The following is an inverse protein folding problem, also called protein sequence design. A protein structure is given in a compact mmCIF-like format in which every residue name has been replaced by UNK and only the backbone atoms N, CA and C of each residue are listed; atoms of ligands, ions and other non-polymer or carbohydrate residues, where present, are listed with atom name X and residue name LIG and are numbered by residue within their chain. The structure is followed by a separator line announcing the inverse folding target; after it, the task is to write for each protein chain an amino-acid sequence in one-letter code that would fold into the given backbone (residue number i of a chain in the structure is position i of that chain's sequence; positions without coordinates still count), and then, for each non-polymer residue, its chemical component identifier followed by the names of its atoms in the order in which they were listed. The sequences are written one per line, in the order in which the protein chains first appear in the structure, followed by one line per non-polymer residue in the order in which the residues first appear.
data_IF_026305732870
#
_entry.id   IF_026305732870
#
_cell.length_a   1.000
_cell.length_b   1.000
_cell.length_c   1.000
_cell.angle_alpha   90.00
_cell.angle_beta   90.00
_cell.angle_gamma   90.00
#
_symmetry.space_group_name_H-M   'P 1'
#
loop_
_entity.id
_entity.type
_entity.pdbx_description
1 polymer ?
#
# COMPACT_ATOMS: atom_id res chain seq x y z
N UNK A 1 13.57 19.06 -12.38
CA UNK A 1 13.23 18.20 -11.49
C UNK A 1 13.66 17.64 -10.46
N UNK A 2 14.85 17.82 -10.69
CA UNK A 2 15.88 17.12 -9.63
C UNK A 2 16.00 17.70 -8.20
N UNK A 3 15.70 19.18 -8.52
CA UNK A 3 15.76 19.92 -7.12
C UNK A 3 15.14 19.24 -6.01
N UNK A 4 14.04 18.96 -6.00
CA UNK A 4 12.85 18.49 -5.34
C UNK A 4 13.23 17.38 -4.56
N UNK A 5 13.96 16.38 -5.68
CA UNK A 5 14.54 15.01 -5.15
C UNK A 5 16.03 15.30 -4.20
N UNK A 6 16.49 16.45 -4.46
CA UNK A 6 17.79 16.47 -3.68
C UNK A 6 17.48 17.12 -2.49
N UNK A 7 16.74 18.16 -2.92
CA UNK A 7 16.06 18.86 -1.15
C UNK A 7 15.75 18.12 -0.59
N UNK A 8 14.87 16.87 -0.57
CA UNK A 8 13.98 16.08 0.46
C UNK A 8 14.81 15.56 0.67
N UNK A 9 16.01 14.43 -0.18
CA UNK A 9 16.79 13.65 0.05
C UNK A 9 17.95 14.83 1.41
N UNK A 10 18.24 15.61 1.12
CA UNK A 10 19.29 16.59 2.31
C UNK A 10 18.54 16.74 3.42
N UNK A 11 17.36 17.41 3.31
CA UNK A 11 16.08 17.42 4.24
C UNK A 11 16.01 16.12 5.28
N UNK A 12 15.93 14.96 4.95
CA UNK A 12 15.78 13.95 5.62
C UNK A 12 17.23 13.51 5.95
N UNK A 13 18.26 13.66 5.35
CA UNK A 13 19.34 13.04 5.85
C UNK A 13 19.89 14.42 6.86
N UNK A 14 19.55 15.24 7.02
CA UNK A 14 19.93 16.49 7.43
C UNK A 14 18.98 15.88 8.87
N UNK A 15 18.19 15.29 9.34
CA UNK A 15 16.90 15.42 10.14
C UNK A 15 17.59 13.68 11.39
N UNK A 16 18.11 12.76 10.41
CA UNK A 16 18.61 11.39 10.50
C UNK A 16 19.92 12.04 11.37
N UNK A 17 20.79 12.98 10.86
CA UNK A 17 22.30 13.33 11.64
C UNK A 17 22.29 14.07 12.38
N UNK A 18 20.61 15.09 12.79
CA UNK A 18 20.57 15.88 13.96
C UNK A 18 19.83 14.68 14.91
N UNK A 19 20.59 14.12 15.53
CA UNK A 19 19.64 13.33 16.50
C UNK A 19 18.80 14.30 17.10
N UNK A 20 17.30 13.86 17.06
CA UNK A 20 16.40 15.18 17.97
C UNK A 20 16.71 14.26 19.37
N UNK A 21 17.94 14.14 20.04
CA UNK A 21 17.91 13.64 21.37
C UNK A 21 19.63 13.61 21.63
N UNK A 22 20.08 15.13 21.97
CA UNK A 22 21.33 15.43 22.56
C UNK A 22 21.20 16.09 23.70
N UNK A 23 19.59 16.38 24.36
CA UNK A 23 19.79 17.11 25.71
C UNK A 23 19.95 16.38 26.70
N UNK A 24 20.65 16.46 27.11
CA UNK A 24 21.00 15.68 28.88
C UNK A 24 20.28 16.71 29.66
N UNK A 25 19.09 15.86 30.15
CA UNK A 25 18.53 16.69 30.90
C UNK A 25 16.95 16.16 31.12
N UNK A 26 16.29 15.24 31.79
CA UNK A 26 15.16 14.81 31.88
C UNK A 26 14.32 14.80 31.05
N UNK A 27 14.14 13.21 30.59
CA UNK A 27 12.22 12.81 30.42
C UNK A 27 11.45 13.58 29.93
N UNK A 28 12.00 14.05 28.75
CA UNK A 28 10.65 14.64 27.14
C UNK A 28 10.61 13.67 26.80
N UNK A 29 10.46 12.52 26.59
CA UNK A 29 9.68 11.53 25.18
C UNK A 29 8.87 12.94 24.67
N UNK A 30 9.22 13.52 23.44
CA UNK A 30 7.41 14.47 23.19
C UNK A 30 7.06 13.74 22.62
N UNK A 31 5.98 13.57 23.90
CA UNK A 31 4.39 12.83 23.73
C UNK A 31 4.30 13.54 22.75
N UNK A 32 3.74 13.19 21.75
CA UNK A 32 3.00 13.67 20.85
C UNK A 32 1.91 12.85 21.22
N UNK A 33 1.16 14.28 21.78
CA UNK A 33 -0.47 13.61 22.20
C UNK A 33 -1.16 13.02 20.50
N UNK A 34 -1.82 12.21 20.75
CA UNK A 34 -2.40 11.35 19.97
C UNK A 34 -3.69 12.61 19.24
N UNK A 35 -4.24 13.16 20.23
CA UNK A 35 -5.60 13.72 20.30
C UNK A 35 -4.81 15.15 19.60
N UNK A 36 -3.55 15.77 20.10
CA UNK A 36 -3.71 17.43 19.28
C UNK A 36 -2.92 16.58 17.70
N UNK A 37 -1.95 16.05 17.82
CA UNK A 37 -2.01 15.22 16.30
C UNK A 37 -2.94 15.19 15.30
N UNK A 38 -3.98 14.22 15.77
CA UNK A 38 -5.31 14.33 15.03
C UNK A 38 -6.01 15.33 14.89
N UNK A 39 -6.07 16.72 15.90
CA UNK A 39 -6.75 18.02 15.51
C UNK A 39 -5.57 18.83 14.75
N UNK A 40 -4.53 18.45 14.40
CA UNK A 40 -3.23 19.56 14.09
C UNK A 40 -3.89 18.75 12.07
N UNK A 41 -3.66 17.37 11.99
CA UNK A 41 -3.90 16.84 10.87
C UNK A 41 -5.35 17.00 9.94
N UNK A 42 -6.50 17.43 10.64
CA UNK A 42 -7.94 17.52 10.44
C UNK A 42 -8.01 19.00 10.22
N UNK A 43 -7.40 19.81 10.91
CA UNK A 43 -6.72 20.97 10.37
C UNK A 43 -6.09 21.38 8.81
N UNK A 44 -5.07 20.49 8.83
CA UNK A 44 -4.45 20.65 7.13
C UNK A 44 -5.28 19.72 6.26
N UNK A 45 -6.37 19.24 6.86
CA UNK A 45 -7.91 18.57 5.53
C UNK A 45 -8.54 19.83 5.32
N UNK A 46 -8.87 20.37 6.53
CA UNK A 46 -9.22 21.82 6.02
C UNK A 46 -9.46 22.68 4.99
N UNK A 47 -7.79 23.04 5.19
CA UNK A 47 -6.60 23.90 4.27
C UNK A 47 -6.99 23.64 3.15
N UNK A 48 -6.45 21.79 2.82
CA UNK A 48 -6.58 21.28 1.80
C UNK A 48 -7.45 21.05 0.65
N UNK A 49 -8.89 21.66 1.72
CA UNK A 49 -10.49 21.20 1.32
C UNK A 49 -10.89 22.49 0.48
N UNK A 50 -10.40 23.72 0.95
CA UNK A 50 -10.11 25.37 0.70
C UNK A 50 -9.29 25.38 -0.67
N UNK A 51 -8.16 24.31 -0.57
CA UNK A 51 -7.23 24.06 -2.07
C UNK A 51 -7.94 23.66 -3.20
N UNK A 52 -8.86 22.98 -2.85
CA UNK A 52 -9.12 22.02 -3.72
C UNK A 52 -10.42 22.94 -4.30
N UNK A 53 -10.75 23.74 -3.81
CA UNK A 53 -12.46 24.95 -3.99
C UNK A 53 -11.78 25.56 -5.34
N UNK A 54 -10.35 26.09 -4.73
CA UNK A 54 -9.54 27.07 -6.36
C UNK A 54 -8.99 26.16 -6.67
N UNK A 55 -8.35 25.24 -6.72
CA UNK A 55 -7.72 24.54 -7.96
C UNK A 55 -8.31 23.15 -8.31
N UNK A 56 -9.88 22.96 -8.75
CA UNK A 56 -10.03 21.37 -9.01
C UNK A 56 -9.21 20.54 -10.05
N UNK A 57 -8.57 21.05 -10.62
CA UNK A 57 -7.44 20.05 -11.53
C UNK A 57 -6.71 19.44 -11.17
N UNK A 58 -5.96 19.97 -9.89
CA UNK A 58 -5.18 19.58 -8.89
C UNK A 58 -5.81 18.53 -8.41
N UNK A 59 -6.73 19.22 -7.57
CA UNK A 59 -6.91 17.64 -6.83
C UNK A 59 -7.63 16.36 -7.51
N UNK A 60 -8.21 16.52 -8.82
CA UNK A 60 -8.68 15.59 -9.44
C UNK A 60 -7.10 14.48 -9.56
N UNK A 61 -6.28 14.72 -10.23
CA UNK A 61 -5.24 14.65 -10.36
C UNK A 61 -4.26 13.90 -9.69
N UNK A 62 -4.19 15.07 -7.88
CA UNK A 62 -3.64 14.19 -6.99
C UNK A 62 -4.51 13.23 -6.09
N UNK A 63 -5.58 13.55 -6.55
CA UNK A 63 -6.82 12.12 -5.73
C UNK A 63 -6.56 10.98 -6.22
N UNK A 64 -6.25 10.93 -7.94
CA UNK A 64 -5.78 9.61 -8.19
C UNK A 64 -4.32 9.21 -7.87
N UNK A 65 -3.69 9.86 -7.40
CA UNK A 65 -2.53 9.30 -7.20
C UNK A 65 -1.78 9.01 -5.91
N UNK A 66 -2.83 9.59 -5.06
CA UNK A 66 -3.06 9.40 -3.89
C UNK A 66 -3.98 7.97 -3.67
N UNK A 67 -5.05 7.88 -4.28
CA UNK A 67 -5.85 6.52 -4.01
C UNK A 67 -4.76 5.48 -4.57
N UNK A 68 -4.09 5.61 -5.76
CA UNK A 68 -3.09 4.77 -5.95
C UNK A 68 -1.89 4.40 -5.47
N UNK A 69 -1.33 5.07 -4.43
CA UNK A 69 -0.45 4.79 -3.26
C UNK A 69 -1.31 4.07 -1.86
N UNK A 70 -2.14 4.94 -1.65
CA UNK A 70 -2.85 4.11 -0.89
C UNK A 70 -3.14 3.07 -0.96
N UNK A 71 -3.72 2.50 -1.92
CA UNK A 71 -3.91 0.74 -2.03
C UNK A 71 -2.62 -0.18 -2.03
N UNK A 72 -1.44 0.35 -2.47
CA UNK A 72 -0.24 0.25 -2.12
C UNK A 72 0.33 -0.25 -0.67
N UNK A 73 -0.68 1.36 -0.38
CA UNK A 73 -0.11 1.36 1.88
C UNK A 73 -0.82 0.70 2.62
N UNK A 74 -1.75 -0.10 1.61
CA UNK A 74 -2.75 -0.64 2.72
C UNK A 74 -2.15 -2.50 2.93
N UNK A 75 -1.47 -2.79 1.55
CA UNK A 75 -0.99 -3.98 1.57
C UNK A 75 0.20 -3.94 2.08
N UNK A 76 0.96 -2.99 2.11
CA UNK A 76 2.30 -2.53 2.95
C UNK A 76 1.77 -2.44 4.74
N UNK A 77 1.01 -2.10 5.19
CA UNK A 77 0.83 -1.49 6.56
C UNK A 77 0.23 -3.11 6.95
N UNK A 78 -0.25 -4.49 6.03
CA UNK A 78 -1.01 -5.63 6.88
C UNK A 78 0.44 -6.37 6.75
N UNK A 79 1.10 -6.40 5.93
CA UNK A 79 2.69 -7.05 5.98
C UNK A 79 3.23 -6.35 7.29
N UNK A 80 3.22 -5.46 7.61
CA UNK A 80 4.40 -4.72 8.74
C UNK A 80 3.27 -5.20 10.00
N UNK A 81 1.75 -5.05 10.01
CA UNK A 81 1.11 -5.50 11.06
C UNK A 81 1.24 -6.94 11.64
N UNK A 82 1.38 -8.17 10.51
CA UNK A 82 1.34 -9.69 10.67
C UNK A 82 3.26 -10.03 10.86
N UNK A 83 4.20 -8.80 10.57
CA UNK A 83 5.54 -8.73 11.33
C UNK A 83 5.38 -8.81 12.77
N UNK A 84 4.35 -7.58 13.17
CA UNK A 84 4.82 -7.33 14.70
C UNK A 84 4.17 -8.11 15.33
N UNK A 85 2.81 -8.43 14.82
CA UNK A 85 2.31 -9.54 15.65
C UNK A 85 2.93 -11.26 15.78
N UNK A 86 3.42 -11.38 14.80
CA UNK A 86 4.54 -12.60 15.36
C UNK A 86 5.57 -12.31 16.49
N UNK A 87 6.24 -11.26 16.23
CA UNK A 87 7.41 -10.38 16.99
C UNK A 87 6.55 -10.99 18.40
N UNK A 88 5.43 -9.85 18.38
CA UNK A 88 4.86 -9.98 19.84
C UNK A 88 4.63 -11.32 20.44
N UNK A 89 3.93 -12.48 20.09
CA UNK A 89 3.90 -13.71 20.16
C UNK A 89 5.02 -14.50 20.17
N UNK A 90 6.26 -14.04 19.74
CA UNK A 90 7.57 -15.25 19.90
C UNK A 90 8.05 -14.53 21.42
N UNK A 91 8.00 -12.98 21.60
CA UNK A 91 8.23 -12.46 22.87
C UNK A 91 6.79 -12.88 24.57
N UNK A 92 6.16 -13.03 24.06
CA UNK A 92 5.19 -13.61 25.14
C UNK A 92 5.54 -15.05 25.47
N UNK A 93 5.76 -15.99 24.44
CA UNK A 93 6.24 -17.37 24.59
C UNK A 93 7.69 -17.27 25.04
N UNK A 94 8.03 -16.27 25.15
CA UNK A 94 9.70 -16.50 26.52
C UNK A 94 9.92 -15.49 27.52
N UNK A 95 8.51 -15.22 28.13
CA UNK A 95 7.92 -14.29 28.96
C UNK A 95 7.31 -14.47 29.86
N UNK A 96 6.81 -14.89 31.16
CA UNK A 96 5.92 -15.29 31.80
C UNK A 96 4.60 -14.41 31.77
N UNK A 97 3.53 -14.67 32.04
CA UNK A 97 2.07 -14.41 31.19
C UNK A 97 1.87 -13.10 32.49
N UNK A 98 1.50 -12.02 32.17
CA UNK A 98 0.28 -11.14 32.93
C UNK A 98 -0.29 -10.69 31.58
N UNK A 99 -1.08 -11.04 30.82
CA UNK A 99 -1.88 -10.92 30.11
C UNK A 99 -3.22 -10.08 31.18
N UNK A 100 -3.33 -9.10 30.58
CA UNK A 100 -4.69 -8.17 31.44
C UNK A 100 -5.65 -8.41 30.45
N UNK A 101 -6.96 -9.24 30.92
CA UNK A 101 -8.19 -9.73 30.03
C UNK A 101 -8.68 -8.84 29.53
N UNK A 102 -8.39 -7.39 29.22
CA UNK A 102 -9.76 -5.81 28.57
C UNK A 102 -8.63 -5.38 27.85
N UNK A 103 -7.94 -5.63 26.68
CA UNK A 103 -6.96 -5.14 25.77
C UNK A 103 -7.95 -6.15 24.66
N UNK A 104 -9.16 -5.43 24.78
CA UNK A 104 -10.05 -5.58 23.12
C UNK A 104 -9.37 -4.98 22.43
N UNK A 105 -8.07 -4.97 21.76
CA UNK A 105 -7.85 -4.72 20.60
C UNK A 105 -8.67 -5.29 19.13
N UNK A 106 -9.86 -4.07 19.18
CA UNK A 106 -10.91 -4.39 17.37
C UNK A 106 -9.71 -3.87 16.27
N UNK A 107 -9.03 -5.24 16.11
CA UNK A 107 -8.43 -5.41 14.76
C UNK A 107 -9.15 -6.02 13.78
N UNK A 108 -9.99 -5.85 13.23
CA UNK A 108 -10.83 -6.56 12.35
C UNK A 108 -10.14 -7.84 11.78
N UNK A 109 -9.01 -8.61 12.36
CA UNK A 109 -8.46 -9.27 11.41
C UNK A 109 -9.29 -10.78 12.25
N UNK A 110 -10.24 -11.56 11.22
CA UNK A 110 -10.51 -12.67 11.04
C UNK A 110 -9.28 -13.85 10.95
N UNK A 111 -8.66 -14.38 12.26
CA UNK A 111 -7.53 -15.23 12.30
C UNK A 111 -8.02 -16.74 11.75
N UNK A 112 -8.79 -16.80 10.68
CA UNK A 112 -9.28 -18.08 10.30
C UNK A 112 -8.72 -18.68 8.98
N UNK A 113 -7.75 -18.16 8.79
CA UNK A 113 -7.59 -18.45 7.38
C UNK A 113 -7.05 -19.90 6.89
N UNK A 114 -7.41 -20.86 5.82
CA UNK A 114 -7.01 -22.02 5.74
C UNK A 114 -5.84 -22.03 4.48
N UNK A 115 -5.12 -21.15 5.02
CA UNK A 115 -3.89 -20.91 3.92
C UNK A 115 -2.21 -21.64 4.18
N UNK A 116 -1.61 -22.78 4.53
CA UNK A 116 -0.64 -23.03 4.71
C UNK A 116 0.27 -21.87 4.24
N UNK A 117 1.55 -22.29 4.90
CA UNK A 117 2.65 -21.24 4.34
C UNK A 117 3.74 -21.96 3.07
N UNK A 118 3.27 -23.10 2.58
CA UNK A 118 3.36 -23.63 1.33
C UNK A 118 2.50 -22.53 -0.14
N UNK A 119 1.57 -22.11 0.46
CA UNK A 119 0.43 -21.52 -0.36
C UNK A 119 0.98 -20.09 -0.55
N UNK A 120 1.97 -19.37 0.43
CA UNK A 120 1.95 -18.23 0.65
C UNK A 120 3.56 -18.21 -0.41
N UNK A 121 4.01 -18.98 -0.42
CA UNK A 121 5.54 -19.06 -1.27
C UNK A 121 5.43 -19.68 -2.78
N UNK A 122 4.29 -19.34 -2.84
CA UNK A 122 4.00 -19.14 -5.02
C UNK A 122 5.18 -18.65 -5.58
N UNK A 123 5.89 -19.11 -6.00
CA UNK A 123 7.29 -18.38 -7.08
C UNK A 123 6.38 -17.15 -8.23
N UNK A 124 6.48 -16.16 -8.33
CA UNK A 124 6.18 -14.96 -8.88
C UNK A 124 6.56 -15.61 -10.65
N UNK A 125 5.14 -16.30 -10.98
CA UNK A 125 5.42 -16.72 -12.59
C UNK A 125 5.42 -15.09 -13.42
N UNK A 126 6.28 -14.68 -13.66
CA UNK A 126 6.36 -13.59 -14.95
C UNK A 126 6.00 -14.20 -16.42
N UNK A 127 4.86 -14.14 -16.94
CA UNK A 127 4.66 -14.23 -18.18
C UNK A 127 5.63 -13.66 -19.27
N UNK A 128 6.81 -14.95 -19.52
CA UNK A 128 7.75 -14.40 -20.79
C UNK A 128 6.97 -14.39 -21.89
N UNK A 129 7.69 -12.90 -22.27
CA UNK A 129 6.71 -12.86 -23.83
C UNK A 129 7.56 -13.51 -24.57
N UNK A 130 7.49 -15.03 -25.05
CA UNK A 130 7.58 -15.80 -25.87
C UNK A 130 6.32 -15.99 -26.58
N UNK A 131 5.87 -15.33 -27.38
CA UNK A 131 4.98 -15.34 -28.15
C UNK A 131 4.98 -16.37 -29.16
N UNK A 132 5.34 -17.55 -29.36
CA UNK A 132 5.96 -18.62 -30.14
C UNK A 132 4.54 -18.25 -31.20
N UNK A 133 5.36 -17.51 -32.18
CA UNK A 133 4.48 -17.36 -33.83
C UNK A 133 4.09 -18.65 -34.06
N UNK A 134 3.32 -19.25 -33.50
CA UNK A 134 3.22 -20.54 -34.66
C UNK A 134 2.37 -19.48 -36.25
N UNK A 135 2.93 -19.44 -36.63
CA UNK A 135 2.62 -18.65 -38.30
C UNK A 135 2.04 -20.03 -39.09
N UNK A 136 0.77 -19.57 -38.21
CA UNK A 136 -0.47 -19.86 -39.43
C UNK A 136 -0.59 -19.47 -40.68
N UNK A 137 0.08 -20.37 -41.45
CA UNK A 137 0.12 -20.04 -42.83
C UNK A 137 -1.68 -19.84 -43.79
N UNK A 138 -1.68 -18.51 -43.62
CA UNK A 138 -2.62 -18.10 -44.04
C UNK A 138 -2.95 -18.73 -45.61
N UNK A 139 -3.23 -19.88 -45.80
CA UNK A 139 -3.99 -20.20 -47.65
C UNK A 139 -5.16 -19.83 -48.08
N UNK A 140 -5.42 -19.57 -48.95
CA UNK A 140 -6.83 -19.03 -49.34
C UNK A 140 -7.90 -19.57 -49.07
N UNK A 141 -8.75 -18.97 -48.46
CA UNK A 141 -10.35 -19.45 -47.71
C UNK A 141 -11.23 -19.78 -49.06
N UNK A 142 -11.58 -20.74 -49.60
CA UNK A 142 -12.83 -21.75 -50.66
C UNK A 142 -13.67 -20.61 -50.24
N UNK A 143 -14.12 -19.60 -51.75
CA UNK A 143 -15.36 -18.86 -51.67
C UNK A 143 -16.66 -19.73 -52.15
N UNK A 144 -17.52 -19.41 -50.88
CA UNK A 144 -18.92 -20.19 -51.15
C UNK A 144 -19.61 -19.58 -52.70
N UNK A 145 -19.73 -20.64 -53.38
CA UNK A 145 -20.76 -20.21 -55.02
C UNK A 145 -21.98 -19.64 -54.07
N UNK A 146 -22.39 -18.62 -54.97
CA UNK A 146 -23.69 -18.59 -55.17
C UNK A 146 -24.55 -18.39 -55.71
N UNK A 147 -25.65 -19.86 -56.11
CA UNK A 147 -26.54 -19.65 -56.72
C UNK A 147 -27.62 -20.93 -56.51
N UNK A 148 -28.92 -20.93 -56.15
CA UNK A 148 -29.48 -22.33 -56.27
C UNK A 148 -30.97 -21.64 -55.21
N UNK A 149 -31.92 -21.03 -55.21
CA UNK A 149 -32.94 -21.41 -55.89
C UNK A 149 -33.90 -21.62 -55.01
N UNK A 150 -35.14 -21.25 -54.28
CA UNK A 150 -35.63 -22.32 -53.85
C UNK A 150 -37.01 -21.42 -54.42
N UNK A 151 -37.99 -21.85 -54.89
CA UNK A 151 -39.28 -21.35 -55.66
C UNK A 151 -40.39 -21.48 -54.60
N UNK A 152 -41.39 -20.94 -53.95
CA UNK A 152 -42.40 -20.77 -53.36
C UNK A 152 -43.43 -19.51 -53.66
#
# INVERSE_FOLDING_TARGET
MFFLLRTAFWLTLVLVLIPLGSGKGESETTKVDPVAAYSAASAAVSDISGFCKRNPQACETGGNAIAMIGARARDGARIVYEFLDTQIAERDAAGHPQTDPNSDLITGAISNGTLTAQDLAQPWQGHDKTVSAKETGVGPVPRPNPRSGSRT
#
